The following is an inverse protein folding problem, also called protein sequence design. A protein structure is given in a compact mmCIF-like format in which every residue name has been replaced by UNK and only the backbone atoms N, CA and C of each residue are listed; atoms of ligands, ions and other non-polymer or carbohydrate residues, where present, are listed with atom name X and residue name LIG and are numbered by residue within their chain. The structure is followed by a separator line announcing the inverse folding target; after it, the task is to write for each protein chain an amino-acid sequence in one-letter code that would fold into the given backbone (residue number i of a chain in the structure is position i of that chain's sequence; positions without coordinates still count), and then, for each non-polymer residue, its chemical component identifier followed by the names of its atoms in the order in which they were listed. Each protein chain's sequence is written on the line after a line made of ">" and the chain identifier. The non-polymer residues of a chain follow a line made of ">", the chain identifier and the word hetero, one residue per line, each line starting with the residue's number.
data_IF_961641479620
#
_entry.id   IF_961641479620
#
_cell.length_a   1.000
_cell.length_b   1.000
_cell.length_c   1.000
_cell.angle_alpha   90.00
_cell.angle_beta   90.00
_cell.angle_gamma   90.00
#
_symmetry.space_group_name_H-M   'P 1'
#
loop_
_entity.id
_entity.type
_entity.pdbx_description
1 polymer ?
#
# COMPACT_ATOMS: atom_id res chain seq x y z
N UNK A 1 25.31 -20.06 -23.56
CA UNK A 1 25.71 -19.31 -24.21
C UNK A 1 27.43 -20.03 -23.76
N UNK A 2 27.92 -20.57 -25.24
CA UNK A 2 29.35 -21.73 -24.45
C UNK A 2 29.55 -21.87 -23.71
N UNK A 3 29.26 -23.36 -23.32
CA UNK A 3 29.30 -24.05 -22.07
C UNK A 3 30.81 -24.59 -21.78
N UNK A 4 31.79 -23.81 -21.45
CA UNK A 4 32.95 -24.21 -21.06
C UNK A 4 33.75 -23.27 -19.71
N UNK A 5 34.57 -23.31 -19.19
CA UNK A 5 35.05 -22.56 -17.85
C UNK A 5 35.92 -21.57 -18.85
N UNK A 6 35.91 -20.35 -18.90
CA UNK A 6 36.68 -19.37 -19.09
C UNK A 6 37.74 -19.01 -18.24
N UNK A 7 38.77 -18.37 -18.36
CA UNK A 7 39.86 -17.95 -17.35
C UNK A 7 39.26 -16.11 -17.10
N UNK A 8 38.69 -15.68 -16.67
CA UNK A 8 38.75 -14.25 -16.29
C UNK A 8 39.70 -13.62 -15.37
N UNK A 9 40.18 -12.72 -15.21
CA UNK A 9 40.72 -11.65 -14.24
C UNK A 9 39.69 -10.08 -13.48
N UNK A 10 39.59 -10.22 -12.55
CA UNK A 10 38.51 -9.46 -11.50
C UNK A 10 39.96 -8.32 -11.28
N UNK A 11 39.58 -7.46 -11.74
CA UNK A 11 40.89 -6.54 -11.50
C UNK A 11 40.53 -5.40 -11.14
N UNK A 12 41.30 -4.23 -11.14
CA UNK A 12 40.62 -2.63 -10.42
C UNK A 12 39.89 -2.26 -11.26
N UNK A 13 39.56 -2.28 -12.08
CA UNK A 13 38.49 -1.94 -12.88
C UNK A 13 36.79 -2.43 -11.96
N UNK A 14 36.87 -3.14 -11.85
CA UNK A 14 35.84 -3.92 -10.81
C UNK A 14 35.85 -3.51 -9.55
N UNK A 15 36.68 -2.38 -9.26
CA UNK A 15 36.64 -1.93 -8.00
C UNK A 15 36.81 -0.58 -8.12
N UNK A 16 35.89 0.44 -6.85
CA UNK A 16 35.92 1.37 -7.03
C UNK A 16 37.12 2.10 -5.96
N UNK A 17 37.33 3.22 -5.85
CA UNK A 17 38.45 4.20 -4.88
C UNK A 17 38.42 3.45 -3.63
N UNK A 18 37.48 2.63 -3.34
CA UNK A 18 37.60 2.11 -1.81
C UNK A 18 38.16 0.48 -1.66
N UNK A 19 38.33 0.26 -3.05
CA UNK A 19 38.28 -1.65 -3.31
C UNK A 19 36.48 -2.03 -3.02
N UNK A 20 35.38 -1.34 -3.42
CA UNK A 20 33.96 -2.00 -3.53
C UNK A 20 34.20 -2.67 -4.59
N UNK A 21 33.53 -3.45 -4.88
CA UNK A 21 33.31 -4.19 -5.62
C UNK A 21 31.87 -2.95 -6.87
N UNK A 22 32.10 -2.66 -8.04
CA UNK A 22 31.54 -1.44 -9.12
C UNK A 22 29.98 -2.32 -8.75
N UNK A 23 29.64 -3.57 -8.13
CA UNK A 23 27.91 -3.93 -7.89
C UNK A 23 27.21 -3.52 -6.01
N UNK A 24 28.50 -2.20 -5.74
CA UNK A 24 28.14 -1.81 -4.47
C UNK A 24 28.44 -2.01 -3.01
N UNK A 25 28.97 -3.21 -3.19
CA UNK A 25 29.57 -3.69 -1.53
C UNK A 25 31.23 -3.84 -1.40
N UNK A 26 31.27 -3.98 -0.19
CA UNK A 26 33.06 -3.90 0.29
C UNK A 26 33.58 -5.62 0.55
N UNK A 27 34.53 -5.63 0.09
CA UNK A 27 35.11 -7.09 -0.26
C UNK A 27 35.72 -7.05 1.26
N UNK A 28 35.52 -7.60 2.89
CA UNK A 28 36.69 -7.59 3.40
C UNK A 28 37.10 -8.96 3.59
N UNK A 29 38.29 -8.84 3.65
CA UNK A 29 39.94 -10.01 3.84
C UNK A 29 39.62 -10.62 3.27
N UNK A 30 40.02 -11.48 2.19
CA UNK A 30 40.35 -12.21 1.95
C UNK A 30 40.48 -12.22 0.04
N UNK A 31 39.88 -11.79 -0.32
CA UNK A 31 39.98 -11.62 -1.81
C UNK A 31 40.66 -10.64 -2.87
N UNK A 32 40.79 -9.35 -2.50
CA UNK A 32 41.67 -8.54 -2.32
C UNK A 32 43.59 -8.51 -1.36
N UNK A 33 44.58 -9.35 -1.63
CA UNK A 33 45.70 -8.55 -1.10
C UNK A 33 46.39 -8.04 -1.34
N UNK A 34 47.05 -6.67 -1.07
CA UNK A 34 48.04 -5.69 -1.00
C UNK A 34 48.89 -6.25 -2.36
N UNK A 35 49.43 -7.57 -2.44
CA UNK A 35 50.32 -8.23 -2.93
C UNK A 35 49.64 -8.76 -4.44
N UNK A 36 48.48 -8.86 -4.65
CA UNK A 36 48.20 -9.35 -5.74
C UNK A 36 46.28 -8.74 -6.24
N UNK A 37 46.66 -7.50 -7.07
CA UNK A 37 45.80 -6.58 -7.28
C UNK A 37 44.62 -6.83 -7.97
N UNK A 38 44.96 -8.66 -8.98
CA UNK A 38 43.71 -8.75 -9.27
C UNK A 38 43.45 -10.23 -9.01
N UNK A 39 42.43 -11.01 -9.08
CA UNK A 39 42.29 -12.27 -8.42
C UNK A 39 41.69 -12.68 -9.92
N UNK A 40 42.38 -14.10 -10.64
CA UNK A 40 41.57 -15.21 -11.69
C UNK A 40 40.87 -16.11 -11.22
N UNK A 41 40.00 -16.64 -12.25
CA UNK A 41 39.20 -17.62 -11.65
C UNK A 41 38.54 -17.65 -12.95
N UNK A 42 37.51 -18.17 -12.43
CA UNK A 42 36.36 -19.37 -13.84
C UNK A 42 34.83 -18.67 -13.52
N UNK A 43 34.24 -18.79 -14.40
CA UNK A 43 32.68 -17.98 -14.48
C UNK A 43 31.76 -19.56 -14.37
N UNK A 44 30.86 -19.44 -14.35
CA UNK A 44 29.74 -20.54 -14.30
C UNK A 44 28.67 -20.06 -14.10
N UNK A 45 27.77 -20.27 -14.40
CA UNK A 45 26.21 -19.50 -15.10
C UNK A 45 25.05 -20.42 -14.56
N UNK A 46 23.93 -19.98 -14.08
CA UNK A 46 23.42 -20.62 -13.75
C UNK A 46 21.79 -20.42 -14.67
N UNK A 47 20.60 -20.02 -14.46
CA UNK A 47 19.30 -19.08 -15.10
C UNK A 47 19.36 -17.68 -14.14
N UNK A 48 19.68 -17.76 -12.98
CA UNK A 48 19.13 -16.79 -12.07
C UNK A 48 20.65 -15.34 -12.10
N UNK A 49 21.86 -16.48 -12.02
CA UNK A 49 23.00 -15.95 -11.57
C UNK A 49 24.16 -16.02 -12.43
N UNK A 50 25.10 -15.68 -12.65
CA UNK A 50 27.02 -15.81 -13.13
C UNK A 50 27.84 -15.78 -11.70
N UNK A 51 28.25 -16.69 -11.74
CA UNK A 51 29.44 -16.79 -10.40
C UNK A 51 31.20 -16.73 -11.18
N UNK A 52 31.66 -16.32 -10.44
CA UNK A 52 33.20 -15.66 -10.42
C UNK A 52 33.40 -16.86 -9.12
N UNK A 53 34.75 -17.69 -9.57
CA UNK A 53 35.54 -18.84 -8.64
C UNK A 53 36.47 -18.23 -9.05
N UNK A 54 36.97 -18.12 -7.69
CA UNK A 54 38.87 -18.41 -7.70
C UNK A 54 39.39 -18.98 -7.68
N UNK A 55 40.80 -18.88 -8.78
CA UNK A 55 41.69 -19.77 -8.71
C UNK A 55 42.77 -19.67 -7.27
N UNK A 56 43.21 -20.56 -6.70
CA UNK A 56 44.06 -20.71 -5.66
C UNK A 56 45.70 -21.78 -6.34
N UNK A 57 46.71 -21.06 -6.10
CA UNK A 57 47.77 -21.67 -6.04
C UNK A 57 48.24 -22.81 -5.11
N UNK A 58 47.34 -23.01 -3.53
CA UNK A 58 47.71 -23.42 -2.59
C UNK A 58 46.19 -23.89 -2.07
N UNK A 59 45.47 -24.77 -2.25
CA UNK A 59 44.11 -24.83 -1.17
C UNK A 59 44.41 -24.82 -0.27
N UNK A 60 43.74 -24.86 1.01
CA UNK A 60 43.89 -25.59 1.98
C UNK A 60 43.86 -26.66 2.19
N UNK A 61 44.88 -27.31 2.37
CA UNK A 61 44.34 -28.96 2.56
C UNK A 61 43.36 -29.23 3.84
N UNK A 62 43.71 -28.92 4.75
CA UNK A 62 42.60 -29.06 6.06
C UNK A 62 41.04 -28.97 5.29
N UNK A 63 41.32 -27.94 5.03
CA UNK A 63 39.39 -27.42 4.70
C UNK A 63 39.34 -28.46 3.41
N UNK A 64 40.11 -28.60 2.52
CA UNK A 64 39.49 -29.62 1.19
C UNK A 64 39.64 -30.87 1.90
N UNK A 65 39.90 -31.36 2.69
CA UNK A 65 39.89 -32.85 3.05
C UNK A 65 38.66 -32.74 4.13
N UNK A 66 37.93 -32.02 4.37
CA UNK A 66 37.51 -31.64 5.24
C UNK A 66 35.86 -31.36 4.83
N UNK A 67 36.24 -30.85 3.63
CA UNK A 67 34.85 -30.14 2.84
C UNK A 67 35.47 -30.22 1.01
N UNK A 68 34.81 -31.71 0.79
CA UNK A 68 35.77 -31.99 -0.17
C UNK A 68 34.61 -30.67 -1.29
N UNK A 69 33.57 -30.75 -1.26
CA UNK A 69 32.42 -29.73 -2.24
C UNK A 69 32.29 -28.46 -2.20
N UNK A 70 33.30 -27.87 -1.51
CA UNK A 70 33.69 -26.06 -1.04
C UNK A 70 34.83 -26.30 -2.07
N UNK A 71 35.55 -27.40 -2.43
CA UNK A 71 36.76 -27.05 -3.33
C UNK A 71 36.65 -28.12 -4.34
N UNK A 72 37.31 -27.53 -5.67
CA UNK A 72 38.08 -28.20 -6.83
C UNK A 72 39.31 -28.75 -7.14
N UNK A 73 39.92 -29.72 -6.76
CA UNK A 73 41.47 -29.93 -7.01
C UNK A 73 41.67 -29.92 -8.82
N UNK A 74 42.45 -29.04 -9.16
CA UNK A 74 43.33 -28.77 -10.41
C UNK A 74 44.61 -29.37 -10.33
N UNK A 75 45.03 -30.27 -9.42
CA UNK A 75 46.46 -30.37 -9.24
C UNK A 75 46.96 -30.86 -10.10
N UNK A 76 48.61 -30.35 -10.29
CA UNK A 76 49.87 -31.11 -11.44
C UNK A 76 50.96 -31.23 -10.71
N UNK A 77 51.90 -32.08 -11.51
CA UNK A 77 53.00 -32.33 -10.48
C UNK A 77 53.58 -31.32 -10.25
N UNK A 78 53.16 -29.54 -10.52
CA UNK A 78 54.07 -28.37 -10.80
C UNK A 78 53.53 -27.65 -9.37
N UNK A 79 52.03 -27.96 -9.63
CA UNK A 79 51.23 -27.23 -8.68
C UNK A 79 50.38 -28.23 -7.63
N UNK A 80 51.06 -29.14 -6.80
CA UNK A 80 50.08 -30.25 -6.16
C UNK A 80 48.85 -29.69 -5.30
N UNK A 81 48.97 -28.02 -5.10
CA UNK A 81 47.60 -27.85 -4.33
C UNK A 81 47.30 -27.17 -5.04
N UNK A 82 46.99 -26.72 -6.36
CA UNK A 82 46.04 -25.61 -6.70
C UNK A 82 44.75 -26.38 -6.81
N UNK A 83 43.43 -25.44 -7.51
CA UNK A 83 42.40 -25.86 -7.64
C UNK A 83 41.21 -24.07 -7.17
N UNK A 84 40.03 -24.94 -7.20
CA UNK A 84 39.22 -23.49 -7.01
C UNK A 84 38.50 -23.63 -5.93
N UNK A 85 38.74 -22.59 -5.20
CA UNK A 85 37.85 -22.47 -3.83
C UNK A 85 36.50 -21.59 -3.85
N UNK A 86 35.37 -23.06 -3.89
CA UNK A 86 33.95 -22.76 -4.29
C UNK A 86 33.42 -21.91 -3.42
N UNK A 87 33.78 -22.20 -1.85
CA UNK A 87 33.50 -21.25 -0.68
C UNK A 87 33.69 -19.68 -1.03
N UNK A 88 34.79 -19.23 -1.80
CA UNK A 88 34.88 -17.94 -2.34
C UNK A 88 34.26 -17.28 -3.60
N UNK A 89 33.55 -18.18 -3.50
CA UNK A 89 32.42 -17.58 -5.17
C UNK A 89 32.12 -16.11 -4.53
N UNK A 90 31.75 -15.63 -5.78
CA UNK A 90 31.37 -14.43 -5.69
C UNK A 90 29.80 -14.36 -6.50
N UNK A 91 28.94 -13.77 -6.98
CA UNK A 91 27.70 -13.62 -7.33
C UNK A 91 28.19 -12.37 -8.73
N UNK A 92 27.97 -11.99 -9.39
CA UNK A 92 28.76 -11.19 -10.14
C UNK A 92 27.55 -10.55 -11.43
N UNK A 93 26.11 -11.64 -11.93
CA UNK A 93 24.97 -10.74 -12.96
C UNK A 93 25.60 -11.22 -13.72
N UNK A 94 24.27 -11.18 -14.62
CA UNK A 94 24.23 -11.86 -15.56
C UNK A 94 24.98 -10.54 -17.11
N UNK A 95 24.84 -9.38 -16.29
CA UNK A 95 24.98 -8.51 -17.31
C UNK A 95 26.77 -7.61 -17.40
N UNK A 96 27.40 -8.88 -16.62
CA UNK A 96 28.51 -8.05 -16.54
C UNK A 96 29.70 -8.41 -17.99
N UNK A 97 30.24 -7.47 -18.04
CA UNK A 97 31.60 -7.55 -19.25
C UNK A 97 32.60 -7.75 -18.41
N UNK A 98 33.34 -9.68 -18.49
CA UNK A 98 34.81 -9.77 -18.11
C UNK A 98 35.74 -9.37 -19.27
N UNK A 99 36.90 -9.05 -18.93
CA UNK A 99 38.06 -8.90 -19.73
C UNK A 99 38.32 -10.56 -19.59
N UNK A 100 38.31 -11.51 -21.00
CA UNK A 100 38.97 -13.08 -20.74
C UNK A 100 40.43 -12.75 -20.76
N UNK A 101 41.17 -13.02 -19.98
CA UNK A 101 42.76 -12.96 -19.93
C UNK A 101 43.19 -14.89 -19.76
N UNK A 102 44.07 -14.99 -20.76
CA UNK A 102 44.33 -16.32 -21.32
C UNK A 102 45.57 -16.74 -20.48
N UNK A 103 46.08 -15.72 -19.28
CA UNK A 103 47.15 -15.61 -18.49
C UNK A 103 47.38 -16.41 -16.94
N UNK A 104 47.49 -17.17 -16.77
CA UNK A 104 47.86 -17.06 -14.94
C UNK A 104 47.76 -18.98 -14.07
N UNK A 105 46.86 -19.53 -15.28
CA UNK A 105 47.22 -20.80 -14.77
C UNK A 105 47.66 -21.40 -16.51
N UNK A 106 48.55 -22.52 -15.80
CA UNK A 106 49.14 -23.85 -16.58
C UNK A 106 48.60 -23.93 -17.77
N UNK A 107 48.84 -25.02 -18.64
CA UNK A 107 48.04 -25.90 -19.13
C UNK A 107 47.87 -26.48 -19.70
N UNK A 108 48.20 -27.82 -18.31
CA UNK A 108 47.85 -28.51 -18.00
C UNK A 108 46.96 -28.11 -16.98
N UNK A 109 46.67 -27.33 -15.82
CA UNK A 109 45.60 -27.19 -14.88
C UNK A 109 44.36 -26.72 -15.86
N UNK A 110 44.59 -25.79 -16.80
CA UNK A 110 43.78 -25.78 -17.97
C UNK A 110 43.03 -26.49 -18.44
N UNK A 111 43.40 -27.81 -18.85
CA UNK A 111 43.21 -28.99 -19.57
C UNK A 111 42.19 -29.69 -18.20
N UNK A 112 42.99 -29.29 -17.18
CA UNK A 112 42.34 -30.58 -15.99
C UNK A 112 40.77 -29.59 -15.58
N UNK A 113 40.66 -27.89 -16.15
CA UNK A 113 39.55 -27.53 -15.54
C UNK A 113 38.71 -27.95 -16.62
N UNK A 114 38.83 -27.49 -17.73
CA UNK A 114 38.12 -28.15 -19.22
C UNK A 114 37.56 -29.03 -18.83
N UNK A 115 37.99 -30.20 -18.57
CA UNK A 115 37.87 -31.87 -18.31
C UNK A 115 36.84 -32.30 -16.74
N UNK A 116 36.72 -30.92 -15.98
CA UNK A 116 36.31 -31.14 -14.67
C UNK A 116 34.90 -29.77 -15.14
N UNK A 117 34.42 -29.38 -16.40
CA UNK A 117 33.85 -28.16 -16.50
C UNK A 117 32.59 -28.54 -15.95
N UNK A 118 31.71 -30.02 -16.22
CA UNK A 118 30.58 -30.41 -15.82
C UNK A 118 30.37 -30.91 -14.26
N UNK A 119 31.49 -31.07 -13.29
CA UNK A 119 31.30 -31.55 -12.31
C UNK A 119 31.58 -30.34 -11.40
N UNK A 120 32.30 -29.19 -11.59
CA UNK A 120 32.51 -28.17 -11.44
C UNK A 120 30.86 -27.29 -11.61
N UNK A 121 30.05 -26.74 -12.04
CA UNK A 121 28.99 -26.40 -12.42
C UNK A 121 27.77 -27.50 -11.29
N UNK A 122 27.82 -28.47 -11.40
CA UNK A 122 27.02 -29.48 -10.65
C UNK A 122 27.33 -29.72 -9.10
N UNK A 123 28.72 -29.19 -8.59
CA UNK A 123 29.19 -29.29 -7.27
C UNK A 123 28.96 -27.77 -6.96
N UNK A 124 28.98 -26.52 -7.88
CA UNK A 124 28.93 -25.44 -7.81
C UNK A 124 27.33 -25.11 -7.12
N UNK A 125 26.63 -25.34 -8.27
CA UNK A 125 24.84 -25.45 -7.60
C UNK A 125 24.13 -26.06 -6.43
N UNK A 126 25.33 -27.46 -6.44
CA UNK A 126 24.64 -28.30 -5.03
C UNK A 126 25.20 -27.08 -3.94
N UNK A 127 26.15 -26.86 -3.83
CA UNK A 127 27.11 -25.79 -2.83
C UNK A 127 26.02 -24.53 -2.49
N UNK A 128 25.53 -24.02 -3.79
CA UNK A 128 24.49 -22.59 -3.52
C UNK A 128 23.19 -23.28 -2.94
N UNK A 129 22.47 -24.39 -3.73
CA UNK A 129 21.28 -24.51 -3.21
C UNK A 129 21.16 -25.22 -1.65
N UNK A 130 22.20 -25.73 -0.86
CA UNK A 130 22.60 -26.18 0.28
C UNK A 130 22.58 -25.13 0.92
N UNK A 131 23.61 -23.68 0.87
CA UNK A 131 23.67 -22.60 1.07
C UNK A 131 22.56 -21.93 1.69
N UNK A 132 21.49 -21.45 0.36
CA UNK A 132 19.93 -21.42 0.24
C UNK A 132 19.10 -22.08 1.38
N UNK A 133 19.00 -23.07 1.58
CA UNK A 133 17.96 -23.99 2.22
C UNK A 133 18.53 -23.65 3.60
N UNK A 134 19.78 -24.28 4.32
CA UNK A 134 20.44 -23.56 5.31
C UNK A 134 19.97 -22.35 5.54
N UNK A 135 20.67 -21.18 5.22
CA UNK A 135 19.95 -19.53 5.16
C UNK A 135 18.39 -19.75 5.50
N UNK A 136 17.86 -20.39 4.57
CA UNK A 136 16.16 -20.11 4.63
C UNK A 136 15.34 -20.69 6.33
N UNK A 137 16.34 -21.64 6.29
CA UNK A 137 15.71 -22.59 7.91
C UNK A 137 16.09 -21.87 8.77
N UNK A 138 16.74 -20.79 8.66
CA UNK A 138 17.58 -19.84 10.48
C UNK A 138 18.29 -21.25 11.03
N UNK A 139 18.57 -22.02 10.80
CA UNK A 139 19.63 -22.96 11.51
C UNK A 139 20.93 -22.53 11.69
N UNK A 140 21.76 -22.87 12.46
CA UNK A 140 23.09 -22.66 12.70
C UNK A 140 23.91 -23.20 11.06
N UNK A 141 24.31 -22.73 10.72
CA UNK A 141 25.15 -22.66 9.35
C UNK A 141 26.39 -24.01 9.58
N UNK A 142 26.33 -25.36 8.67
CA UNK A 142 27.84 -26.01 8.90
C UNK A 142 28.72 -25.33 8.48
N UNK A 143 29.81 -25.89 9.09
CA UNK A 143 31.62 -25.30 9.02
C UNK A 143 31.54 -25.13 7.72
N UNK A 144 31.40 -25.87 6.33
CA UNK A 144 31.47 -25.34 4.77
C UNK A 144 31.14 -24.26 4.43
N UNK A 145 29.71 -23.65 5.41
CA UNK A 145 29.09 -22.09 4.84
C UNK A 145 29.78 -21.00 5.72
N UNK A 146 30.13 -21.59 6.83
CA UNK A 146 30.62 -20.49 7.91
C UNK A 146 30.92 -18.76 7.68
N UNK A 147 32.13 -19.01 6.54
CA UNK A 147 32.20 -18.11 6.04
C UNK A 147 32.75 -17.95 4.72
N UNK A 148 31.77 -18.48 4.05
CA UNK A 148 31.40 -18.00 2.49
C UNK A 148 31.29 -17.52 2.37
N UNK A 149 31.68 -16.79 0.50
CA UNK A 149 31.66 -15.29 0.16
C UNK A 149 29.88 -15.15 -0.05
N UNK A 150 29.48 -16.52 -0.13
CA UNK A 150 27.78 -15.88 -0.34
C UNK A 150 27.04 -15.27 0.61
N UNK A 151 27.44 -15.33 1.71
CA UNK A 151 26.71 -14.20 2.72
C UNK A 151 27.01 -12.75 2.24
N UNK A 152 27.60 -12.45 1.38
CA UNK A 152 27.31 -10.93 1.17
C UNK A 152 26.75 -10.76 -0.36
N UNK A 153 26.22 -11.93 -0.68
CA UNK A 153 25.21 -11.62 -1.64
C UNK A 153 24.22 -12.45 -1.96
N UNK A 154 23.20 -12.15 -0.28
CA UNK A 154 21.81 -12.79 0.03
C UNK A 154 20.70 -12.21 -1.03
N UNK A 155 20.60 -11.12 -1.47
CA UNK A 155 20.09 -10.29 -2.39
C UNK A 155 19.79 -10.91 -3.53
N UNK A 156 21.44 -10.99 -4.39
CA UNK A 156 21.29 -11.94 -5.60
C UNK A 156 20.81 -13.28 -5.54
N UNK A 157 20.67 -13.89 -4.39
CA UNK A 157 20.65 -15.06 -4.51
C UNK A 157 18.95 -15.59 -3.73
N UNK A 158 18.59 -14.45 -3.82
CA UNK A 158 17.22 -14.39 -3.22
C UNK A 158 16.44 -15.12 -1.79
N UNK A 159 17.78 -14.48 -1.04
CA UNK A 159 17.82 -14.85 0.16
C UNK A 159 17.59 -13.70 1.12
N UNK A 160 16.61 -12.18 0.87
CA UNK A 160 16.45 -11.33 1.34
C UNK A 160 15.31 -12.11 2.19
N UNK A 161 15.09 -11.42 3.25
CA UNK A 161 14.00 -12.21 4.13
C UNK A 161 12.69 -10.93 3.40
N UNK A 162 11.59 -12.11 2.85
CA UNK A 162 10.11 -11.45 2.41
C UNK A 162 10.10 -11.63 4.35
N UNK A 163 10.39 -9.80 4.64
CA UNK A 163 9.46 -9.63 6.02
C UNK A 163 8.47 -10.64 5.92
N UNK A 164 7.67 -11.18 6.57
CA UNK A 164 6.16 -11.24 6.52
C UNK A 164 5.83 -10.22 7.62
N UNK A 165 5.01 -9.01 7.20
CA UNK A 165 4.68 -7.90 8.64
C UNK A 165 3.86 -8.54 9.43
N UNK A 166 4.28 -8.20 10.49
CA UNK A 166 4.14 -8.65 11.69
C UNK A 166 2.37 -8.13 11.66
N UNK A 167 1.72 -9.07 12.35
CA UNK A 167 -0.43 -8.43 12.25
C UNK A 167 -0.40 -6.94 12.93
N UNK A 168 0.37 -6.55 13.86
CA UNK A 168 0.92 -5.19 14.68
C UNK A 168 1.10 -4.68 13.51
N UNK A 169 2.46 -4.78 12.75
CA UNK A 169 2.65 -3.74 11.41
C UNK A 169 1.87 -3.31 10.30
N UNK A 170 1.01 -4.54 10.11
CA UNK A 170 -0.36 -4.50 9.05
C UNK A 170 -1.19 -3.46 10.07
N UNK A 171 -1.45 -3.80 11.25
CA UNK A 171 -2.49 -2.78 11.52
C UNK A 171 -2.54 -0.95 11.75
N UNK A 172 -1.30 -1.00 12.13
CA UNK A 172 -0.16 0.34 12.13
C UNK A 172 -0.68 0.77 10.83
N UNK A 173 0.09 -0.15 9.50
CA UNK A 173 -0.30 0.64 8.09
C UNK A 173 -1.73 1.47 8.04
N UNK A 174 -2.57 -0.02 8.16
CA UNK A 174 -4.45 0.55 8.01
C UNK A 174 -4.57 1.55 8.93
N UNK A 175 -4.17 1.78 9.85
CA UNK A 175 -4.36 2.85 11.07
C UNK A 175 -3.71 4.43 10.36
N UNK A 176 -2.96 4.29 9.61
CA UNK A 176 -2.32 5.30 8.98
C UNK A 176 -2.98 5.68 8.32
N UNK A 177 -3.54 4.84 7.06
CA UNK A 177 -4.29 5.10 6.28
C UNK A 177 -5.64 5.49 6.01
N UNK A 178 -5.79 5.04 7.67
CA UNK A 178 -6.88 5.52 8.82
C UNK A 178 -7.35 7.24 7.99
N UNK A 179 -6.13 7.53 9.03
CA UNK A 179 -5.86 8.85 8.99
C UNK A 179 -5.57 9.58 7.89
N UNK A 180 -5.03 9.32 7.31
CA UNK A 180 -4.88 10.09 5.99
C UNK A 180 -5.99 10.24 5.27
N UNK A 181 -6.99 9.27 5.11
CA UNK A 181 -8.21 9.60 4.73
C UNK A 181 -8.96 10.27 5.28
N UNK A 182 -9.00 10.35 6.24
CA UNK A 182 -9.86 11.07 7.09
C UNK A 182 -10.94 10.30 7.82
N UNK A 183 -10.68 9.32 7.92
CA UNK A 183 -11.86 8.51 8.38
C UNK A 183 -11.60 8.15 9.85
N UNK A 184 -10.56 8.55 10.59
CA UNK A 184 -10.12 8.55 11.98
C UNK A 184 -9.52 9.59 12.48
N UNK A 185 -9.78 10.33 13.54
CA UNK A 185 -9.64 11.74 13.56
C UNK A 185 -7.87 12.14 14.00
N UNK A 186 -7.39 12.73 13.43
CA UNK A 186 -5.93 13.08 14.24
C UNK A 186 -5.61 12.94 15.44
N UNK A 187 -6.43 13.33 16.74
CA UNK A 187 -5.90 12.85 17.72
C UNK A 187 -6.75 11.55 18.68
N UNK A 188 -5.86 10.51 17.15
CA UNK A 188 -7.03 9.43 17.90
C UNK A 188 -4.98 8.31 18.21
N UNK A 189 -4.55 8.10 19.48
CA UNK A 189 -3.56 7.59 19.29
C UNK A 189 -3.20 5.99 18.71
N UNK A 190 -3.04 6.03 17.02
CA UNK A 190 -3.14 4.71 16.74
C UNK A 190 -2.12 3.73 17.25
N UNK A 191 -0.96 3.76 17.96
CA UNK A 191 -0.06 2.65 18.66
C UNK A 191 -0.69 1.83 19.42
N UNK A 192 -1.76 2.56 20.19
CA UNK A 192 -2.19 2.04 21.42
C UNK A 192 -3.63 1.15 20.88
N UNK A 193 -4.15 2.00 19.74
CA UNK A 193 -5.42 1.28 19.14
C UNK A 193 -4.81 0.07 18.40
N UNK A 194 -3.35 -0.11 18.02
CA UNK A 194 -3.09 -1.48 17.19
C UNK A 194 -2.91 -2.16 18.39
N UNK A 195 -2.20 -1.87 19.42
CA UNK A 195 -2.17 -2.71 20.52
C UNK A 195 -3.76 -3.50 21.16
N UNK A 196 -4.83 -2.40 21.05
CA UNK A 196 -5.90 -3.50 21.67
C UNK A 196 -6.48 -4.46 20.43
N UNK A 197 -6.29 -4.15 19.18
CA UNK A 197 -6.63 -4.75 18.03
C UNK A 197 -7.07 -6.20 18.44
N UNK A 198 -5.68 -6.79 18.66
CA UNK A 198 -5.80 -8.08 19.30
C UNK A 198 -6.54 -9.28 20.10
N UNK A 199 -7.04 -7.77 20.92
CA UNK A 199 -7.97 -8.32 22.04
C UNK A 199 -9.48 -8.30 21.85
N UNK A 200 -9.62 -6.64 20.84
CA UNK A 200 -10.99 -6.96 20.55
C UNK A 200 -11.24 -7.71 19.35
N UNK A 201 -10.12 -8.59 18.58
CA UNK A 201 -10.49 -10.11 17.82
C UNK A 201 -11.12 -10.89 18.05
N UNK A 202 -10.53 -10.50 19.76
CA UNK A 202 -10.73 -11.78 20.65
C UNK A 202 -12.50 -11.75 22.06
N UNK A 203 -12.64 -10.74 21.40
CA UNK A 203 -14.03 -10.02 22.47
C UNK A 203 -15.32 -10.66 21.80
N UNK A 204 -16.27 -10.86 22.46
CA UNK A 204 -17.08 -10.70 22.45
C UNK A 204 -18.22 -9.28 22.55
N UNK A 205 -17.67 -8.74 23.36
CA UNK A 205 -18.58 -7.52 23.64
C UNK A 205 -19.14 -7.06 22.62
N UNK A 206 -19.75 -6.32 22.56
CA UNK A 206 -20.55 -5.29 21.40
C UNK A 206 -19.30 -3.81 21.10
N UNK A 207 -19.51 -3.26 22.26
CA UNK A 207 -18.41 -2.10 22.37
C UNK A 207 -16.81 -2.24 21.81
N UNK A 208 -16.40 -3.44 21.93
CA UNK A 208 -15.27 -3.99 21.52
C UNK A 208 -15.37 -4.37 19.82
N UNK A 209 -16.48 -4.93 19.54
CA UNK A 209 -16.59 -5.08 17.97
C UNK A 209 -16.81 -3.70 17.49
N UNK A 210 -17.44 -3.11 17.66
CA UNK A 210 -17.67 -1.50 17.10
C UNK A 210 -16.60 -0.71 16.95
N UNK A 211 -15.50 -0.92 18.25
CA UNK A 211 -14.08 -0.30 17.77
C UNK A 211 -13.32 -0.97 16.98
N UNK A 212 -13.56 -2.58 16.59
CA UNK A 212 -12.54 -3.56 15.73
C UNK A 212 -13.20 -2.63 14.32
N UNK A 213 -14.50 -2.34 14.13
CA UNK A 213 -15.27 -2.23 12.58
C UNK A 213 -14.76 -0.76 12.44
N UNK A 214 -14.61 0.23 13.58
CA UNK A 214 -13.49 1.91 13.43
C UNK A 214 -12.73 1.00 12.67
N UNK A 215 -11.57 0.32 13.36
CA UNK A 215 -10.20 0.49 13.43
C UNK A 215 -9.47 -0.43 12.59
N UNK A 216 -10.13 -1.72 12.54
CA UNK A 216 -9.65 -2.63 12.17
C UNK A 216 -9.27 -3.15 10.90
N UNK A 217 -9.06 -3.88 10.05
CA UNK A 217 -8.16 -4.31 8.96
C UNK A 217 -9.90 -4.63 8.13
N UNK A 218 -9.58 -4.94 6.90
CA UNK A 218 -10.84 -5.61 6.01
C UNK A 218 -11.09 -6.50 6.22
N UNK A 219 -10.32 -7.89 6.73
CA UNK A 219 -10.21 -8.91 6.88
C UNK A 219 -11.44 -9.36 8.31
N UNK A 220 -11.26 -7.92 9.42
CA UNK A 220 -12.03 -7.70 10.91
C UNK A 220 -13.36 -7.41 10.23
N UNK A 221 -13.59 -6.34 9.23
CA UNK A 221 -14.75 -6.50 8.83
C UNK A 221 -15.54 -7.33 7.73
N UNK A 222 -14.77 -7.99 7.31
CA UNK A 222 -15.40 -9.38 6.73
C UNK A 222 -15.74 -10.18 7.44
N UNK A 223 -15.54 -10.27 8.80
CA UNK A 223 -16.01 -11.34 9.76
C UNK A 223 -17.38 -10.23 10.65
N UNK A 224 -17.33 -8.82 11.19
CA UNK A 224 -18.34 -8.37 11.83
C UNK A 224 -19.34 -7.75 10.18
N UNK A 225 -19.68 -7.76 9.29
CA UNK A 225 -20.72 -7.19 8.21
C UNK A 225 -22.23 -8.26 8.53
N UNK A 226 -22.09 -8.66 9.22
CA UNK A 226 -23.79 -9.55 9.30
C UNK A 226 -23.50 -10.35 11.05
N UNK A 227 -22.83 -9.05 11.68
CA UNK A 227 -22.89 -9.70 13.25
C UNK A 227 -24.37 -9.19 13.38
N UNK A 228 -25.01 -9.74 14.33
CA UNK A 228 -26.33 -9.47 14.93
C UNK A 228 -26.54 -8.68 16.02
N UNK A 229 -25.38 -7.86 16.18
CA UNK A 229 -25.36 -5.92 16.67
C UNK A 229 -25.40 -5.19 15.90
N UNK A 230 -26.78 -4.60 15.77
CA UNK A 230 -26.66 -3.77 14.23
C UNK A 230 -26.16 -2.39 14.35
N UNK A 231 -25.28 -2.20 15.68
CA UNK A 231 -24.24 -1.38 16.00
C UNK A 231 -23.45 -1.15 15.22
N UNK A 232 -23.05 -2.65 15.74
CA UNK A 232 -21.55 -3.06 14.58
C UNK A 232 -21.77 -3.22 13.15
N UNK A 233 -23.01 -3.37 12.67
CA UNK A 233 -23.32 -3.11 11.19
C UNK A 233 -22.86 -1.85 10.50
N UNK A 234 -23.82 -1.21 11.40
CA UNK A 234 -23.71 0.44 11.07
C UNK A 234 -22.21 0.76 11.10
N UNK A 235 -21.42 0.20 12.52
CA UNK A 235 -20.29 0.73 12.14
C UNK A 235 -19.35 0.58 11.09
N UNK A 236 -19.48 -1.06 10.71
CA UNK A 236 -18.70 -1.57 9.28
C UNK A 236 -19.45 -0.81 8.25
N UNK A 237 -21.10 -0.58 7.99
CA UNK A 237 -21.00 0.59 6.82
C UNK A 237 -20.53 1.35 7.08
N UNK A 238 -20.25 2.30 8.11
CA UNK A 238 -19.95 3.88 7.83
C UNK A 238 -18.35 4.30 7.56
N UNK A 239 -17.35 2.89 7.63
CA UNK A 239 -16.45 2.24 7.10
C UNK A 239 -16.07 2.72 5.03
N UNK A 240 -17.69 2.67 5.17
CA UNK A 240 -17.42 3.13 3.36
C UNK A 240 -16.84 2.21 2.25
N UNK A 241 -16.66 0.51 2.69
CA UNK A 241 -15.96 -0.23 1.93
C UNK A 241 -17.03 -0.81 0.89
N UNK A 242 -16.72 -0.41 0.09
CA UNK A 242 -17.74 -1.00 -1.26
C UNK A 242 -18.42 -2.27 -1.07
N UNK A 243 -17.64 -3.13 -1.03
CA UNK A 243 -18.10 -4.80 -0.67
C UNK A 243 -18.88 -5.14 0.63
N UNK A 244 -18.80 -3.94 1.65
CA UNK A 244 -19.94 -4.48 3.04
C UNK A 244 -20.91 -3.49 2.05
N UNK A 245 -21.11 -2.54 1.75
CA UNK A 245 -22.48 -1.31 1.08
C UNK A 245 -22.98 -2.35 0.33
N UNK A 246 -22.30 -3.53 -0.48
CA UNK A 246 -22.86 -4.08 -1.41
C UNK A 246 -23.81 -5.12 -1.07
N UNK A 247 -23.29 -5.62 0.53
CA UNK A 247 -24.68 -6.65 0.91
C UNK A 247 -25.35 -5.82 1.51
N UNK A 248 -25.02 -4.31 2.49
CA UNK A 248 -26.01 -3.75 3.32
C UNK A 248 -26.95 -2.56 2.82
N UNK A 249 -26.77 -2.64 1.29
CA UNK A 249 -27.69 -1.94 1.08
C UNK A 249 -29.29 -2.31 1.34
N UNK A 250 -29.36 -3.72 1.02
CA UNK A 250 -30.63 -4.32 0.88
C UNK A 250 -31.00 -5.31 2.68
N UNK A 251 -30.41 -4.74 3.73
CA UNK A 251 -30.33 -4.97 4.99
C UNK A 251 -31.71 -4.87 5.58
N UNK A 252 -32.16 -5.68 6.48
CA UNK A 252 -33.61 -5.98 7.26
C UNK A 252 -33.94 -4.31 7.53
N UNK A 253 -33.22 -3.95 8.48
CA UNK A 253 -32.90 -2.64 9.38
C UNK A 253 -33.11 -1.49 8.73
N UNK A 254 -33.30 -0.38 8.27
CA UNK A 254 -33.25 0.85 7.59
C UNK A 254 -32.54 2.05 7.94
N UNK A 255 -31.59 1.69 9.43
CA UNK A 255 -30.86 2.98 9.58
C UNK A 255 -29.94 2.26 9.11
N UNK A 256 -28.88 0.74 8.94
CA UNK A 256 -27.88 0.18 8.43
C UNK A 256 -28.18 0.69 6.94
N UNK A 257 -29.54 0.67 6.38
CA UNK A 257 -29.86 1.08 4.78
C UNK A 257 -29.48 2.65 5.02
N UNK A 258 -29.66 3.31 5.66
CA UNK A 258 -30.11 4.69 5.64
C UNK A 258 -28.23 5.32 5.91
N UNK A 259 -27.80 4.65 6.44
CA UNK A 259 -26.18 4.37 6.28
C UNK A 259 -25.65 4.15 5.13
N UNK A 260 -26.10 3.48 4.65
CA UNK A 260 -25.61 3.10 3.05
C UNK A 260 -25.92 4.16 1.98
N UNK A 261 -26.86 4.57 2.26
CA UNK A 261 -27.35 5.91 1.52
C UNK A 261 -26.59 6.90 1.64
N UNK A 262 -25.98 7.38 2.82
CA UNK A 262 -24.84 8.33 3.42
C UNK A 262 -23.66 8.53 2.77
N UNK A 263 -23.32 7.29 2.29
CA UNK A 263 -21.91 7.13 1.66
C UNK A 263 -22.17 7.22 -0.11
N UNK A 264 -23.20 7.97 -0.61
CA UNK A 264 -23.50 8.45 -1.41
C UNK A 264 -22.96 8.00 -2.94
N UNK A 265 -22.97 6.47 -2.67
CA UNK A 265 -22.60 5.61 -3.85
C UNK A 265 -23.73 5.59 -4.78
N UNK A 266 -23.15 5.77 -6.20
CA UNK A 266 -24.52 6.11 -7.18
C UNK A 266 -25.57 4.66 -7.39
N UNK A 267 -24.93 3.60 -7.40
CA UNK A 267 -25.69 2.22 -7.57
C UNK A 267 -26.57 1.89 -6.05
N UNK A 268 -25.81 2.46 -4.77
CA UNK A 268 -26.89 2.03 -3.75
C UNK A 268 -27.73 3.22 -4.14
N UNK A 269 -27.34 4.34 -4.42
CA UNK A 269 -29.02 5.67 -4.19
C UNK A 269 -29.69 4.99 -5.31
N UNK A 270 -29.46 4.49 -6.46
CA UNK A 270 -30.37 3.97 -7.62
C UNK A 270 -31.45 3.13 -6.83
N UNK A 271 -30.78 2.39 -5.80
CA UNK A 271 -31.51 1.16 -5.25
C UNK A 271 -32.58 1.71 -3.90
N UNK A 272 -32.31 2.91 -3.28
CA UNK A 272 -32.32 3.53 -2.24
C UNK A 272 -33.34 4.42 -2.14
N UNK A 273 -33.37 5.23 -3.34
CA UNK A 273 -34.17 6.28 -4.06
C UNK A 273 -36.03 5.79 -4.02
N UNK A 274 -36.06 4.80 -4.02
CA UNK A 274 -37.75 4.01 -3.98
C UNK A 274 -37.67 3.37 -2.53
N UNK A 275 -37.03 3.41 -1.46
CA UNK A 275 -36.71 2.69 -0.41
C UNK A 275 -38.33 2.80 0.38
N UNK A 276 -38.96 1.46 0.82
CA UNK A 276 -39.80 1.52 1.47
C UNK A 276 -40.22 2.43 3.03
N UNK A 277 -38.65 2.62 3.34
CA UNK A 277 -38.60 3.41 4.76
C UNK A 277 -38.68 4.89 4.43
N UNK A 278 -39.87 5.82 4.73
CA UNK A 278 -39.31 7.29 4.95
C UNK A 278 -38.08 7.36 4.89
N UNK A 279 -37.69 7.62 5.77
CA UNK A 279 -36.10 7.65 6.49
C UNK A 279 -35.12 7.10 5.87
N UNK A 280 -34.77 6.49 5.26
CA UNK A 280 -34.14 6.14 3.89
C UNK A 280 -33.88 6.86 2.73
N UNK A 281 -35.51 7.17 1.74
CA UNK A 281 -35.41 8.19 1.22
C UNK A 281 -34.97 9.89 1.76
N UNK A 282 -35.06 10.24 2.89
CA UNK A 282 -34.86 11.53 3.75
C UNK A 282 -33.19 11.45 3.18
N UNK A 283 -32.73 10.61 3.81
CA UNK A 283 -31.60 10.13 3.92
C UNK A 283 -30.70 10.71 2.07
N UNK A 284 -31.54 9.67 1.20
CA UNK A 284 -30.89 10.27 0.14
C UNK A 284 -31.34 11.69 -1.06
N UNK A 285 -32.45 12.16 -0.14
CA UNK A 285 -32.38 13.51 -0.82
C UNK A 285 -31.87 14.50 0.04
N UNK A 286 -30.89 14.04 1.68
CA UNK A 286 -29.86 14.88 2.00
C UNK A 286 -28.71 14.81 1.42
N UNK A 287 -28.15 13.41 0.37
CA UNK A 287 -26.89 13.39 0.01
C UNK A 287 -27.06 14.29 -1.59
N UNK A 288 -28.20 14.59 -1.98
CA UNK A 288 -28.47 15.56 -2.83
C UNK A 288 -28.48 15.41 -4.29
N UNK A 289 -28.10 13.99 -5.11
CA UNK A 289 -27.66 13.69 -6.18
C UNK A 289 -29.10 14.50 -7.25
N UNK A 290 -28.16 14.13 -8.09
CA UNK A 290 -29.47 15.32 -8.94
C UNK A 290 -30.65 14.79 -9.76
N UNK A 291 -30.26 13.40 -9.93
CA UNK A 291 -31.65 12.66 -10.51
C UNK A 291 -32.48 12.08 -9.71
N UNK A 292 -32.22 11.95 -8.46
CA UNK A 292 -32.88 11.56 -7.09
C UNK A 292 -33.61 12.26 -6.74
N UNK A 293 -33.48 13.52 -6.76
CA UNK A 293 -33.82 14.80 -6.02
C UNK A 293 -35.23 14.89 -7.28
N UNK A 294 -35.00 14.62 -8.58
CA UNK A 294 -36.00 15.05 -9.63
C UNK A 294 -37.11 13.95 -9.02
N UNK A 295 -36.45 12.85 -8.43
CA UNK A 295 -38.00 11.87 -8.12
C UNK A 295 -38.65 12.10 -6.89
N UNK A 296 -37.86 12.75 -6.10
CA UNK A 296 -38.38 12.92 -4.45
C UNK A 296 -39.12 14.11 -4.29
N UNK A 297 -38.80 14.66 -5.21
CA UNK A 297 -39.73 16.43 -5.52
C UNK A 297 -41.02 16.57 -5.30
N UNK A 298 -42.26 15.04 -5.32
CA UNK A 298 -43.08 14.49 -5.44
C UNK A 298 -43.46 13.97 -4.51
N UNK A 299 -42.31 13.15 -3.80
CA UNK A 299 -42.55 12.26 -2.84
C UNK A 299 -43.79 12.59 -1.57
N UNK A 300 -44.89 11.48 -1.66
CA UNK A 300 -45.96 11.36 -0.92
C UNK A 300 -45.74 11.74 0.78
N UNK A 301 -44.05 11.52 1.69
CA UNK A 301 -43.97 11.82 2.62
C UNK A 301 -43.29 13.64 2.16
N UNK A 302 -44.03 14.31 3.44
CA UNK A 302 -43.09 15.49 3.84
C UNK A 302 -41.83 16.07 4.45
N UNK A 303 -41.23 15.01 4.72
CA UNK A 303 -39.73 15.06 5.51
C UNK A 303 -38.98 15.13 4.31
N UNK A 304 -39.67 13.90 3.52
CA UNK A 304 -38.45 13.83 2.08
C UNK A 304 -38.70 15.36 1.18
N UNK A 305 -39.87 15.43 1.08
CA UNK A 305 -39.63 17.20 0.47
C UNK A 305 -39.14 17.79 1.35
N UNK A 306 -39.00 18.47 2.25
CA UNK A 306 -38.21 19.33 3.17
C UNK A 306 -37.08 18.87 2.61
N UNK A 307 -36.22 17.73 2.84
CA UNK A 307 -34.95 17.94 2.39
C UNK A 307 -34.61 17.94 1.38
N UNK A 308 -35.36 17.48 0.27
CA UNK A 308 -35.20 18.12 -1.28
C UNK A 308 -35.60 19.72 -1.31
N UNK A 309 -36.36 20.36 -0.87
CA UNK A 309 -36.25 21.85 -0.75
C UNK A 309 -34.51 22.63 -0.03
N UNK A 310 -34.26 22.03 1.23
CA UNK A 310 -33.65 22.53 1.68
C UNK A 310 -31.75 21.68 0.54
N UNK A 311 -32.03 21.49 0.23
CA UNK A 311 -30.83 21.17 -1.55
C UNK A 311 -30.83 22.61 -2.15
N UNK A 312 -31.76 23.56 -2.01
CA UNK A 312 -31.91 24.73 -2.93
C UNK A 312 -32.18 24.44 -4.33
N UNK A 313 -32.25 23.69 -5.20
CA UNK A 313 -32.32 23.56 -6.54
C UNK A 313 -33.46 24.05 -6.78
N UNK A 314 -32.69 25.11 -7.88
CA UNK A 314 -33.90 26.41 -8.64
C UNK A 314 -35.20 25.18 -8.92
N UNK A 315 -35.25 24.55 -9.98
CA UNK A 315 -36.14 23.77 -10.08
C UNK A 315 -37.26 22.82 -9.13
N UNK A 316 -36.81 22.12 -8.01
CA UNK A 316 -37.37 21.78 -7.38
C UNK A 316 -38.34 23.02 -6.23
N UNK A 317 -37.33 24.47 -6.28
CA UNK A 317 -38.04 25.31 -4.62
C UNK A 317 -39.19 25.57 -5.83
N UNK A 318 -38.92 25.60 -7.57
CA UNK A 318 -40.50 26.29 -8.15
C UNK A 318 -41.48 25.47 -8.11
N UNK A 319 -41.60 24.12 -7.57
CA UNK A 319 -42.13 23.24 -7.72
C UNK A 319 -42.80 23.62 -5.92
N UNK A 320 -42.19 23.19 -4.82
CA UNK A 320 -42.19 23.22 -3.66
C UNK A 320 -42.56 24.66 -3.13
N UNK A 321 -42.37 25.69 -3.47
CA UNK A 321 -43.06 27.11 -3.05
C UNK A 321 -44.70 26.84 -3.01
N UNK A 322 -45.47 25.94 -3.97
CA UNK A 322 -46.12 25.85 -3.85
C UNK A 322 -47.03 24.53 -2.75
N UNK A 323 -45.92 23.96 -1.64
CA UNK A 323 -46.78 22.35 -1.15
C UNK A 323 -47.50 22.88 -0.27
N UNK A 324 -48.51 21.51 -0.25
CA UNK A 324 -49.36 21.51 0.71
C UNK A 324 -48.98 21.84 2.36
N UNK A 325 -48.19 21.19 2.68
CA UNK A 325 -47.37 21.42 4.15
C UNK A 325 -46.31 22.74 3.94
N UNK A 326 -46.75 23.49 5.27
CA UNK A 326 -46.12 24.44 5.86
C UNK A 326 -44.77 24.51 6.21
N UNK A 327 -44.23 23.84 6.38
CA UNK A 327 -42.80 22.97 6.74
C UNK A 327 -41.94 22.76 5.55
N UNK A 328 -42.33 22.71 4.52
CA UNK A 328 -41.63 22.42 3.06
C UNK A 328 -41.46 23.69 2.46
N UNK A 329 -42.79 24.89 2.81
CA UNK A 329 -42.95 26.32 2.05
C UNK A 329 -41.80 26.72 3.02
N UNK A 330 -41.54 26.61 4.20
CA UNK A 330 -40.96 27.42 5.13
C UNK A 330 -39.39 26.77 4.95
N UNK A 331 -38.85 25.80 4.36
CA UNK A 331 -37.78 25.46 4.00
C UNK A 331 -37.48 26.19 2.75
N UNK A 332 -38.65 26.38 1.89
CA UNK A 332 -38.49 27.41 0.67
C UNK A 332 -37.66 28.54 0.84
N UNK A 333 -38.47 29.39 1.75
CA UNK A 333 -38.26 30.46 2.23
C UNK A 333 -36.79 30.85 2.89
N UNK A 334 -36.22 29.40 3.87
CA UNK A 334 -35.04 29.70 4.14
C UNK A 334 -34.33 29.65 3.09
N UNK A 335 -34.17 29.30 1.64
CA UNK A 335 -33.22 29.20 0.93
C UNK A 335 -32.83 30.81 0.41
N UNK A 336 -33.94 31.71 0.83
CA UNK A 336 -33.80 33.09 0.45
C UNK A 336 -33.89 33.57 -1.36
N UNK A 337 -34.26 32.71 -1.91
CA UNK A 337 -34.89 32.59 -3.51
C UNK A 337 -35.39 34.08 -3.55
N UNK A 338 -35.13 35.09 -4.34
CA UNK A 338 -35.61 36.18 -4.10
C UNK A 338 -37.39 36.70 -4.86
N UNK A 339 -37.44 35.79 -5.42
CA UNK A 339 -38.53 35.16 -6.44
C UNK A 339 -39.91 34.55 -5.84
N UNK A 340 -39.01 33.69 -5.07
CA UNK A 340 -40.06 33.02 -3.62
C UNK A 340 -40.41 33.47 -2.64
N UNK A 341 -39.77 34.65 -2.00
CA UNK A 341 -40.02 35.51 -0.90
C UNK A 341 -41.14 36.41 -0.92
N UNK A 342 -40.97 36.57 -2.66
CA UNK A 342 -42.30 37.89 -2.68
C UNK A 342 -43.45 37.13 -2.57
N UNK A 343 -43.62 36.01 -2.84
CA UNK A 343 -44.68 35.08 -2.52
C UNK A 343 -45.12 34.79 -1.10
N UNK A 344 -43.90 34.16 -0.68
CA UNK A 344 -43.88 33.55 1.01
C UNK A 344 -44.57 34.48 2.47
N UNK A 345 -44.05 35.71 2.06
CA UNK A 345 -44.31 37.04 2.90
C UNK A 345 -45.70 37.26 2.95
N UNK A 346 -46.81 36.35 1.84
CA UNK A 346 -47.96 36.69 2.08
C UNK A 346 -48.79 35.01 2.76
N UNK A 347 -47.55 34.06 2.57
CA UNK A 347 -48.40 32.56 3.47
C UNK A 347 -49.11 32.91 3.85
N UNK A 348 -50.34 31.62 4.18
CA UNK A 348 -51.62 31.25 4.72
C UNK A 348 -50.77 31.12 5.95
N UNK A 349 -49.72 30.47 6.41
CA UNK A 349 -49.25 30.01 7.28
C UNK A 349 -48.13 31.21 8.38
N UNK A 350 -48.53 31.51 9.78
CA UNK A 350 -47.16 32.50 10.19
C UNK A 350 -45.91 31.61 10.00
N UNK A 351 -45.67 30.86 10.45
CA UNK A 351 -44.08 30.44 10.34
C UNK A 351 -43.52 30.45 9.11
N UNK A 352 -43.91 30.58 8.04
CA UNK A 352 -43.53 30.55 6.16
C UNK A 352 -43.73 32.13 6.58
N UNK A 353 -44.35 32.96 6.53
CA UNK A 353 -44.49 33.99 6.52
C UNK A 353 -43.00 34.53 7.42
N UNK A 354 -42.87 34.41 8.83
CA UNK A 354 -41.41 34.32 9.89
C UNK A 354 -40.23 34.35 8.74
N UNK A 355 -40.56 32.72 7.96
CA UNK A 355 -38.78 32.59 7.78
C UNK A 355 -38.72 33.29 6.37
N UNK A 356 -39.80 34.07 5.79
CA UNK A 356 -39.94 34.39 4.49
C UNK A 356 -39.15 35.81 5.09
N UNK A 357 -39.73 36.75 6.09
CA UNK A 357 -39.52 38.06 6.75
C UNK A 357 -37.40 37.74 7.21
N UNK A 358 -37.02 36.77 7.77
CA UNK A 358 -35.75 36.20 8.04
C UNK A 358 -34.67 36.42 6.97
N UNK A 359 -35.45 35.71 5.90
CA UNK A 359 -34.38 35.33 4.97
C UNK A 359 -34.41 36.54 4.42
N UNK A 360 -35.29 37.69 3.84
CA UNK A 360 -35.26 38.72 3.57
C UNK A 360 -34.55 39.88 4.02
N UNK A 361 -34.81 39.76 5.79
CA UNK A 361 -33.65 41.02 6.17
C UNK A 361 -32.29 40.34 6.07
N UNK A 362 -31.43 38.41 5.84
CA UNK A 362 -30.12 38.32 5.92
C UNK A 362 -30.11 38.86 4.44
N UNK A 363 -30.67 38.65 3.75
CA UNK A 363 -30.56 39.51 1.97
C UNK A 363 -30.26 40.62 2.06
N UNK A 364 -30.86 41.32 2.68
CA UNK A 364 -30.66 42.83 3.04
C UNK A 364 -29.14 43.58 3.49
N UNK A 365 -29.18 42.74 4.38
CA UNK A 365 -27.59 42.67 5.39
C UNK A 365 -26.95 42.87 4.60
N UNK A 366 -26.72 41.41 3.50
CA UNK A 366 -25.39 40.94 2.72
C UNK A 366 -25.63 42.31 1.45
N UNK A 367 -26.47 42.19 1.22
CA UNK A 367 -26.45 43.74 0.02
C UNK A 367 -25.80 44.97 0.66
N UNK A 368 -26.05 45.50 1.87
CA UNK A 368 -25.64 46.95 2.34
C UNK A 368 -24.14 46.50 2.72
N UNK A 369 -23.31 45.42 3.42
CA UNK A 369 -21.89 45.30 3.41
C UNK A 369 -21.49 45.56 2.27
N UNK A 370 -21.91 44.74 1.19
CA UNK A 370 -21.26 44.58 -0.20
C UNK A 370 -21.24 46.25 -0.43
N UNK A 371 -22.12 46.47 -0.47
CA UNK A 371 -22.08 48.36 -1.12
C UNK A 371 -20.96 48.95 -0.10
N UNK A 372 -20.87 48.83 1.27
CA UNK A 372 -20.06 49.22 2.11
C UNK A 372 -18.52 49.15 1.71
N UNK A 373 -18.30 47.66 1.21
CA UNK A 373 -16.90 47.12 0.40
C UNK A 373 -16.77 47.63 -0.31
N UNK A 374 -17.39 48.24 -1.40
CA UNK A 374 -17.20 48.45 -2.65
C UNK A 374 -17.25 50.29 -2.71
N UNK A 375 -18.07 50.70 -1.92
CA UNK A 375 -17.21 52.34 -1.24
C UNK A 375 -16.00 52.22 -0.69
N UNK A 376 -15.34 51.55 0.29
CA UNK A 376 -14.50 51.48 0.78
C UNK A 376 -13.31 51.02 -0.64
N UNK A 377 -13.43 50.17 -1.65
CA UNK A 377 -12.12 49.82 -2.68
C UNK A 377 -12.13 50.68 -3.48
N UNK A 378 -13.44 51.95 -3.82
CA UNK A 378 -13.32 52.80 -4.52
C UNK A 378 -12.42 54.30 -3.73
N UNK A 379 -12.89 54.10 -2.51
CA UNK A 379 -11.79 55.19 -2.41
C UNK A 379 -10.27 54.94 -2.08
N UNK A 380 -10.05 53.65 -2.19
CA UNK A 380 -8.37 53.42 -1.63
C UNK A 380 -7.88 53.22 -3.70
N UNK A 381 -8.63 53.24 -4.35
CA UNK A 381 -8.03 53.25 -5.52
C UNK A 381 -8.25 55.14 -6.14
N UNK A 382 -8.97 55.55 -6.22
CA UNK A 382 -8.50 57.45 -6.38
C UNK A 382 -7.37 57.73 -4.85
N UNK A 383 -7.17 57.14 -4.08
CA UNK A 383 -5.90 57.39 -3.60
C UNK A 383 -4.61 56.78 -4.06
N UNK A 384 -4.01 56.02 -5.36
CA UNK A 384 -2.82 55.53 -6.11
C UNK A 384 -2.95 56.36 -6.87
#
# INVERSE_FOLDING_TARGET
>A
MNDFPIIVTLDDRYYDKRGKLVIGKRIEEGMRKPTRPYLEGTLISDSDNTYFIPFRTNLNQKFAKSHPKAVLSLATPKSPQAGLDISKTIVVGNDMEFHVHHSGIDSAQFQILLSKGEVLTERLGKYVDEYKREVKAGEKLRSEYKYTSLQYFHKELGLEKMEQQTERELDLENLKSLQEDGKITEGVNIEHVADQLPVWRESDETSDKELLAKYGRGSDLDKLVNDDDINVVIAVANRGRDRDLDKLVGYEDEEVRAVVAEQGRDKDLDRLVDDTSTYVRERVATVGRDKDLDQLVDDPELGVRYYVAKQGRDKDLDILVNDEEEDVRAAVAEMGRDKDLGKLVNDKDPDVRKAAEDALEKNRGKSSDLEKRRRAAARRGMER
#
